data_IF_573817119934
#
_entry.id   IF_573817119934
#
_cell.length_a   1.000
_cell.length_b   1.000
_cell.length_c   1.000
_cell.angle_alpha   90.00
_cell.angle_beta   90.00
_cell.angle_gamma   90.00
#
_symmetry.space_group_name_H-M   'P 1'
#
loop_
_entity.id
_entity.type
_entity.pdbx_description
1 polymer ?
#
# COMPACT_ATOMS: atom_id res chain seq x y z
N UNK A 1 -9.21 6.98 11.37
CA UNK A 1 -8.38 7.71 10.67
C UNK A 1 -7.11 6.85 10.93
N UNK A 2 -6.53 6.60 9.42
CA UNK A 2 -5.63 5.51 9.63
C UNK A 2 -3.97 5.86 10.65
N UNK A 3 -3.83 4.91 11.51
CA UNK A 3 -2.39 5.74 12.04
C UNK A 3 -1.32 5.51 11.12
N UNK A 4 -1.21 5.17 9.82
CA UNK A 4 -0.03 4.47 8.91
C UNK A 4 0.80 5.67 8.70
N UNK A 5 2.19 5.39 8.92
CA UNK A 5 3.61 6.07 8.74
C UNK A 5 3.90 5.52 7.27
N UNK A 6 3.67 6.79 6.43
CA UNK A 6 4.76 6.33 5.02
C UNK A 6 6.15 5.93 5.02
N UNK A 7 6.62 6.59 6.00
CA UNK A 7 7.98 6.70 6.12
C UNK A 7 8.59 5.66 6.79
N UNK A 8 8.27 4.79 7.65
CA UNK A 8 8.26 3.54 8.07
C UNK A 8 9.08 2.96 6.94
N UNK A 9 10.38 2.15 7.23
CA UNK A 9 11.09 1.14 6.10
C UNK A 9 10.07 -0.47 7.02
N UNK A 10 9.48 -0.54 7.94
CA UNK A 10 8.36 -0.89 8.51
C UNK A 10 7.59 -1.48 7.86
N UNK A 11 7.57 -2.96 7.06
CA UNK A 11 6.56 -2.63 6.20
C UNK A 11 5.00 -3.47 6.68
N UNK A 12 3.72 -2.76 6.83
CA UNK A 12 2.45 -3.24 6.95
C UNK A 12 1.96 -3.86 6.00
N UNK A 13 2.82 -4.95 5.74
CA UNK A 13 1.73 -5.94 4.43
C UNK A 13 0.57 -6.50 4.93
N UNK A 14 -0.10 -7.01 4.03
CA UNK A 14 -1.27 -7.98 4.42
C UNK A 14 -0.82 -9.22 5.31
N UNK A 15 0.15 -9.49 5.66
CA UNK A 15 0.44 -10.70 6.26
C UNK A 15 1.23 -10.35 7.42
N UNK A 16 1.38 -8.92 7.86
CA UNK A 16 1.91 -8.94 9.65
C UNK A 16 1.25 -8.42 9.98
N UNK A 17 1.90 -9.07 11.39
CA UNK A 17 1.31 -8.56 12.77
C UNK A 17 0.41 -7.49 12.76
N UNK A 18 0.26 -6.26 12.04
CA UNK A 18 0.01 -4.86 12.15
C UNK A 18 -1.70 -5.16 12.86
N UNK A 19 -2.01 -4.20 13.23
CA UNK A 19 -3.44 -3.51 13.46
C UNK A 19 -4.30 -3.75 12.07
N UNK A 20 -5.77 -4.14 11.74
CA UNK A 20 -6.45 -3.47 10.42
C UNK A 20 -6.02 -1.76 10.57
N UNK A 21 -6.15 -1.58 11.78
CA UNK A 21 -6.90 -0.05 11.69
C UNK A 21 -5.10 0.58 11.04
N UNK A 22 -3.93 0.12 11.35
CA UNK A 22 -2.81 0.58 10.58
C UNK A 22 -2.67 0.15 8.78
N UNK A 23 -3.95 -0.22 8.44
CA UNK A 23 -4.15 -0.98 7.33
C UNK A 23 -2.69 -1.59 6.32
N UNK A 24 -2.90 -2.25 4.90
CA UNK A 24 -1.79 -2.83 4.59
C UNK A 24 -1.57 -2.32 3.15
N UNK A 25 0.31 -1.94 2.59
CA UNK A 25 0.65 -1.85 1.44
C UNK A 25 -0.21 -2.56 0.67
N UNK A 26 -1.00 -2.06 -0.47
CA UNK A 26 -1.34 -3.34 -1.57
C UNK A 26 -0.59 -3.37 -2.67
N UNK A 27 0.40 -1.86 -2.94
CA UNK A 27 1.36 -1.75 -3.71
C UNK A 27 2.16 -1.31 -3.66
N UNK A 28 4.00 -1.65 -4.17
CA UNK A 28 4.90 -0.84 -4.02
C UNK A 28 4.83 -0.26 -5.88
N UNK A 29 5.29 0.56 -6.14
CA UNK A 29 5.75 1.36 -7.40
C UNK A 29 7.22 2.00 -7.40
N UNK A 30 8.14 1.71 -8.22
CA UNK A 30 8.72 3.06 -8.15
C UNK A 30 8.54 4.03 -9.01
N UNK A 31 9.01 5.31 -8.10
CA UNK A 31 8.78 6.41 -9.31
C UNK A 31 8.93 6.51 -10.42
N UNK A 32 10.00 5.73 -10.95
CA UNK A 32 10.63 5.95 -12.33
C UNK A 32 9.34 5.07 -13.05
N UNK A 33 8.64 4.19 -12.73
CA UNK A 33 7.61 3.04 -13.35
C UNK A 33 6.53 3.66 -13.52
N UNK A 34 6.18 4.98 -13.11
CA UNK A 34 4.78 5.63 -12.99
C UNK A 34 4.78 6.45 -13.87
N UNK A 35 3.90 6.27 -14.96
CA UNK A 35 4.01 7.86 -16.02
C UNK A 35 3.42 8.71 -15.81
N UNK A 36 3.47 9.70 -16.29
CA UNK A 36 3.16 11.62 -15.87
C UNK A 36 2.05 11.73 -16.25
N UNK A 37 1.05 10.41 -16.74
CA UNK A 37 -0.07 10.64 -17.38
C UNK A 37 -1.40 10.09 -15.78
N UNK A 38 -1.63 8.50 -16.23
CA UNK A 38 -2.01 7.82 -15.20
C UNK A 38 -1.55 6.30 -15.61
N UNK A 39 -1.64 5.85 -14.09
CA UNK A 39 -1.63 4.12 -14.19
C UNK A 39 -2.56 3.17 -13.49
N UNK A 40 -3.17 2.76 -13.95
CA UNK A 40 -4.17 1.65 -13.20
C UNK A 40 -3.63 0.42 -12.86
N UNK A 41 -3.85 0.41 -11.34
CA UNK A 41 -3.99 -0.75 -10.52
C UNK A 41 -5.12 -1.20 -10.07
N UNK A 42 -5.11 -2.74 -10.25
CA UNK A 42 -6.07 -3.19 -9.88
C UNK A 42 -6.40 -3.91 -8.07
N UNK A 43 -6.95 -3.49 -7.15
CA UNK A 43 -7.08 -4.13 -6.09
C UNK A 43 -7.79 -4.73 -5.58
N UNK A 44 -6.85 -5.63 -5.29
CA UNK A 44 -7.49 -7.41 -4.80
C UNK A 44 -7.40 -8.34 -5.60
N UNK A 45 -6.43 -7.98 -6.91
CA UNK A 45 -5.86 -9.17 -7.95
C UNK A 45 -5.21 -10.10 -7.69
N UNK A 46 -4.57 -10.21 -6.49
CA UNK A 46 -3.55 -11.36 -6.05
C UNK A 46 -2.32 -11.71 -6.43
N UNK A 47 -1.91 -10.37 -6.98
CA UNK A 47 -0.60 -10.40 -7.96
C UNK A 47 0.12 -9.09 -6.74
N UNK A 48 1.45 -9.62 -6.71
CA UNK A 48 2.82 -8.59 -6.01
C UNK A 48 2.94 -7.60 -6.87
N UNK A 49 2.81 -6.45 -5.85
CA UNK A 49 3.88 -5.31 -6.66
C UNK A 49 4.79 -4.68 -5.80
N UNK A 50 6.13 -5.09 -6.38
CA UNK A 50 7.25 -4.90 -5.43
C UNK A 50 7.19 -6.42 -4.50
N UNK A 51 7.27 -6.15 -3.04
CA UNK A 51 7.41 -6.70 -1.91
C UNK A 51 6.00 -7.10 -1.44
N UNK A 52 4.99 -6.26 -1.92
CA UNK A 52 3.72 -6.01 -1.37
C UNK A 52 2.88 -7.01 -2.41
N UNK A 53 2.01 -7.70 -1.55
CA UNK A 53 0.82 -8.83 -1.97
C UNK A 53 -0.52 -7.99 -1.86
N UNK A 54 -1.06 -7.56 -2.73
CA UNK A 54 -2.16 -7.06 -3.50
C UNK A 54 -3.49 -8.12 -2.75
N UNK A 55 -3.92 -8.30 -1.57
CA UNK A 55 -4.60 -9.40 -1.21
C UNK A 55 -6.25 -8.97 -1.20
N UNK A 56 -7.01 -10.18 -1.61
CA UNK A 56 -8.41 -10.10 -2.04
C UNK A 56 -8.85 -9.00 -0.65
N UNK A 57 -10.35 -8.41 -1.34
CA UNK A 57 -11.33 -7.27 -0.45
C UNK A 57 -11.51 -8.33 0.23
N UNK A 58 -11.61 -8.50 1.62
CA UNK A 58 -12.51 -8.92 2.67
C UNK A 58 -13.66 -7.93 3.24
N UNK A 59 -14.91 -8.71 3.65
CA UNK A 59 -15.98 -8.27 4.52
C UNK A 59 -15.84 -8.64 5.33
N UNK A 60 -16.24 -8.00 6.63
CA UNK A 60 -16.29 -8.17 7.94
C UNK A 60 -15.56 -7.39 8.89
N UNK A 61 -14.05 -6.69 8.23
CA UNK A 61 -13.40 -5.54 8.93
C UNK A 61 -13.00 -4.38 8.59
N UNK A 62 -12.75 -3.34 9.18
CA UNK A 62 -12.41 -2.43 8.63
C UNK A 62 -10.92 -1.61 8.36
N UNK A 63 -10.19 -1.90 7.13
CA UNK A 63 -9.14 -1.68 6.80
C UNK A 63 -8.61 -0.69 6.26
N UNK A 64 -7.68 0.10 5.95
CA UNK A 64 -7.02 1.00 4.86
C UNK A 64 -6.12 0.35 4.17
N UNK A 65 -6.56 0.40 2.53
CA UNK A 65 -5.26 -0.12 1.86
C UNK A 65 -4.90 0.90 1.50
N UNK A 66 -3.42 1.12 1.23
CA UNK A 66 -2.15 2.23 1.15
C UNK A 66 -1.78 1.26 -0.30
N UNK A 67 -1.38 2.64 -1.71
CA UNK A 67 -0.29 2.62 -2.27
C UNK A 67 0.65 3.10 -1.96
N UNK A 68 1.86 2.66 -2.52
CA UNK A 68 3.31 3.27 -2.03
C UNK A 68 3.75 3.86 -3.60
N UNK A 69 4.47 4.77 -3.66
CA UNK A 69 5.04 5.28 -4.37
C UNK A 69 6.74 5.35 -3.91
N UNK A 70 7.42 4.99 -4.11
CA UNK A 70 8.92 4.52 -3.93
C UNK A 70 9.70 4.79 -4.49
N UNK A 71 10.63 6.60 -4.37
CA UNK A 71 12.30 6.76 -5.09
C UNK A 71 13.59 6.29 -4.46
N UNK A 72 14.23 5.93 -5.44
CA UNK A 72 15.52 5.71 -4.79
C UNK A 72 16.41 6.58 -5.52
N UNK A 73 17.20 7.72 -4.77
CA UNK A 73 18.61 8.15 -5.68
C UNK A 73 19.59 8.21 -4.75
N UNK A 74 20.64 7.97 -5.05
CA UNK A 74 22.13 7.42 -4.49
C UNK A 74 21.98 7.11 -3.17
N UNK A 75 21.15 5.41 -2.81
CA UNK A 75 21.40 5.19 -1.57
C UNK A 75 19.84 5.42 -0.45
N UNK A 76 19.47 6.73 -1.12
CA UNK A 76 18.37 7.42 -0.24
C UNK A 76 17.16 7.13 -0.84
N UNK A 77 16.32 6.57 -0.10
CA UNK A 77 15.25 5.73 -0.40
C UNK A 77 13.82 7.19 0.25
N UNK A 78 13.13 7.51 -0.37
CA UNK A 78 11.76 8.05 0.02
C UNK A 78 10.21 7.62 -0.55
N UNK A 79 9.53 8.28 0.05
CA UNK A 79 8.05 7.35 0.38
C UNK A 79 7.31 8.32 0.12
N UNK A 80 6.34 8.09 -0.92
CA UNK A 80 4.91 8.92 -0.65
C UNK A 80 3.85 8.22 -0.61
N UNK A 81 2.73 8.50 0.01
CA UNK A 81 1.46 6.97 0.28
C UNK A 81 0.16 7.99 0.30
N UNK A 82 -0.49 7.17 -0.57
CA UNK A 82 -1.82 7.10 -0.47
C UNK A 82 -2.76 6.41 -0.22
N UNK A 83 -3.82 6.84 0.71
CA UNK A 83 -4.72 5.38 1.63
C UNK A 83 -5.88 5.87 -0.07
N UNK A 84 -5.81 4.60 -0.59
CA UNK A 84 -6.96 4.30 -1.94
C UNK A 84 -8.32 4.08 -1.29
N UNK A 85 -8.55 3.21 -0.40
CA UNK A 85 -9.97 2.98 0.19
C UNK A 85 -10.08 2.68 1.73
N UNK A 86 -10.77 3.06 2.30
CA UNK A 86 -11.18 2.51 3.69
C UNK A 86 -12.61 1.75 3.59
N UNK A 87 -12.52 0.56 3.29
CA UNK A 87 -13.15 -0.71 3.52
C UNK A 87 -13.96 -0.35 5.11
N UNK A 88 -15.25 -0.35 5.30
CA UNK A 88 -15.53 -0.52 6.24
C UNK A 88 -17.14 -1.88 6.29
N UNK A 89 -16.89 -2.19 7.36
CA UNK A 89 -18.33 -3.26 7.76
C UNK A 89 -19.51 -2.14 7.91
N UNK A 90 -20.80 -2.62 7.51
CA UNK A 90 -21.42 -1.83 7.54
C UNK A 90 -22.66 -3.19 8.50
#
# INVERSE_FOLDING_TARGET
QSTFSCDSEGTSSFFSNASDADGYVAAELLAKDVPDDAMEILIGDRLYYGEYYNAPLKRGNDYCIILRITSEWNKVRRHSCAVWAQVKDS
#
